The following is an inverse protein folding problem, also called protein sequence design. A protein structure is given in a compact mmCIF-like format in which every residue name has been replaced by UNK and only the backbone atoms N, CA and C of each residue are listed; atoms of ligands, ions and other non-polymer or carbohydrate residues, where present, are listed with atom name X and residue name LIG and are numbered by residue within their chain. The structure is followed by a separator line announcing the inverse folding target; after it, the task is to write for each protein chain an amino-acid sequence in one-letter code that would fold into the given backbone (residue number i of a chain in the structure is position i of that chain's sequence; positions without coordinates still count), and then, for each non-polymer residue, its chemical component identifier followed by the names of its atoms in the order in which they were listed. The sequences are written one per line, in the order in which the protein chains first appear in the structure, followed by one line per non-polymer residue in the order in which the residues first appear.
data_IF_549094367830
#
_entry.id   IF_549094367830
#
_cell.length_a   1.000
_cell.length_b   1.000
_cell.length_c   1.000
_cell.angle_alpha   90.00
_cell.angle_beta   90.00
_cell.angle_gamma   90.00
#
_symmetry.space_group_name_H-M   'P 1'
#
loop_
_entity.id
_entity.type
_entity.pdbx_description
1 polymer ?
#
# COMPACT_ATOMS: atom_id res chain seq x y z
N UNK A 1 -10.16 22.30 -14.83
CA UNK A 1 -8.96 21.16 -14.57
C UNK A 1 -9.15 20.20 -13.77
N UNK A 2 -9.85 18.91 -14.31
CA UNK A 2 -9.94 18.31 -13.29
C UNK A 2 -8.86 17.09 -12.66
N UNK A 3 -8.13 17.51 -11.87
CA UNK A 3 -7.23 16.85 -11.61
C UNK A 3 -7.45 15.52 -11.39
N UNK A 4 -6.48 14.18 -11.71
CA UNK A 4 -7.50 13.11 -11.55
C UNK A 4 -6.49 12.72 -10.18
N UNK A 5 -7.04 12.34 -9.49
CA UNK A 5 -6.92 11.65 -8.04
C UNK A 5 -6.43 10.21 -7.97
N UNK A 6 -4.95 9.82 -8.33
CA UNK A 6 -4.88 8.47 -7.75
C UNK A 6 -4.68 7.90 -6.34
N UNK A 7 -5.31 6.97 -6.23
CA UNK A 7 -6.04 5.94 -5.48
C UNK A 7 -5.47 4.93 -5.35
N UNK A 8 -5.10 4.61 -4.23
CA UNK A 8 -3.97 2.87 -3.83
C UNK A 8 -5.89 1.64 -4.09
N UNK A 9 -6.07 1.17 -4.67
CA UNK A 9 -6.95 0.15 -4.57
C UNK A 9 -6.17 -1.51 -3.85
N UNK A 10 -6.81 -1.92 -2.83
CA UNK A 10 -5.88 -2.56 -1.23
C UNK A 10 -7.17 -4.19 -1.92
N UNK A 11 -6.54 -5.17 -2.24
CA UNK A 11 -8.11 -6.51 -2.25
C UNK A 11 -6.61 -7.59 -1.27
N UNK A 12 -7.67 -8.39 -0.78
CA UNK A 12 -7.56 -9.61 -0.39
C UNK A 12 -8.40 -10.93 -0.66
N UNK A 13 -7.88 -12.12 -0.87
CA UNK A 13 -8.86 -13.25 -1.42
C UNK A 13 -8.27 -14.41 -0.72
N UNK A 14 -9.30 -15.01 -0.73
CA UNK A 14 -9.39 -16.64 -0.03
C UNK A 14 -10.30 -17.73 -0.85
N UNK A 15 -9.59 -18.48 -0.93
CA UNK A 15 -10.65 -19.67 -1.39
C UNK A 15 -11.13 -21.03 -0.54
N UNK A 16 -12.47 -21.12 -0.43
CA UNK A 16 -12.77 -22.27 0.89
C UNK A 16 -13.50 -22.86 0.09
N UNK A 17 -13.57 -23.96 0.12
CA UNK A 17 -14.06 -25.23 -0.52
C UNK A 17 -15.32 -25.76 0.54
N UNK A 18 -16.49 -25.87 0.11
CA UNK A 18 -17.55 -25.83 0.97
C UNK A 18 -18.22 -27.24 0.85
N UNK A 19 -18.13 -27.97 1.55
CA UNK A 19 -19.38 -28.87 1.03
C UNK A 19 -20.67 -28.77 2.16
N UNK A 20 -21.57 -29.25 1.33
CA UNK A 20 -23.21 -29.42 1.54
C UNK A 20 -24.05 -30.24 1.09
N UNK A 21 -25.08 -30.09 1.57
CA UNK A 21 -26.44 -31.14 1.03
C UNK A 21 -26.59 -31.59 -0.24
N UNK A 22 -26.20 -30.06 -1.03
CA UNK A 22 -26.59 -29.96 -1.93
C UNK A 22 -25.19 -30.22 -3.17
N UNK A 23 -24.50 -31.15 -3.01
CA UNK A 23 -22.94 -30.88 -3.38
C UNK A 23 -21.46 -30.17 -2.99
N UNK A 24 -20.35 -30.25 -3.17
CA UNK A 24 -19.51 -29.62 -3.06
C UNK A 24 -19.24 -28.36 -4.11
N UNK A 25 -19.13 -27.50 -3.28
CA UNK A 25 -18.63 -26.02 -3.81
C UNK A 25 -17.53 -24.95 -3.39
N UNK A 26 -16.98 -24.48 -4.82
CA UNK A 26 -16.06 -23.87 -4.27
C UNK A 26 -16.39 -22.40 -3.90
N UNK A 27 -16.26 -21.90 -2.67
CA UNK A 27 -16.45 -20.49 -2.81
C UNK A 27 -15.19 -19.74 -2.91
N UNK A 28 -15.21 -18.62 -3.65
CA UNK A 28 -13.84 -17.40 -3.77
C UNK A 28 -14.76 -16.31 -3.22
N UNK A 29 -13.81 -15.92 -2.16
CA UNK A 29 -14.32 -14.75 -1.74
C UNK A 29 -13.13 -13.93 -1.50
N UNK A 30 -13.32 -12.58 -1.88
CA UNK A 30 -12.47 -11.30 -1.90
C UNK A 30 -12.93 -10.24 -1.19
N UNK A 31 -11.92 -9.37 -0.68
CA UNK A 31 -12.84 -8.13 -0.07
C UNK A 31 -11.46 -7.17 -0.73
N UNK A 32 -11.96 -6.35 -0.96
CA UNK A 32 -11.28 -4.85 -1.30
C UNK A 32 -11.71 -3.48 -1.06
N UNK A 33 -10.74 -2.87 -0.95
CA UNK A 33 -10.83 -1.43 -0.56
C UNK A 33 -10.37 -0.54 -0.89
N UNK A 34 -11.06 0.62 -1.18
CA UNK A 34 -10.55 2.07 -2.07
C UNK A 34 -10.07 2.80 -1.06
N UNK A 35 -9.74 4.09 -0.81
CA UNK A 35 -10.16 5.45 -0.42
C UNK A 35 -11.08 5.78 -0.96
N UNK A 36 -11.75 6.66 -0.21
CA UNK A 36 -12.92 7.65 -0.80
C UNK A 36 -12.54 8.51 -1.92
N UNK A 37 -13.11 9.17 -2.78
CA UNK A 37 -13.32 10.38 -3.47
C UNK A 37 -12.82 11.61 -2.83
N UNK A 38 -13.77 11.92 -1.71
CA UNK A 38 -13.89 12.66 -0.58
C UNK A 38 -12.18 13.01 0.39
N UNK A 39 -11.50 11.42 0.53
CA UNK A 39 -10.48 11.69 1.12
C UNK A 39 -9.28 12.04 0.34
N UNK A 40 -9.46 11.65 -0.67
CA UNK A 40 -8.47 11.79 -1.88
C UNK A 40 -8.51 13.52 -1.91
N UNK A 41 -9.21 13.86 -2.01
CA UNK A 41 -9.84 15.24 -2.22
C UNK A 41 -9.17 15.91 -1.16
N UNK A 42 -9.62 15.95 -0.09
CA UNK A 42 -9.28 16.33 1.11
C UNK A 42 -7.63 16.33 1.15
N UNK A 43 -6.77 15.19 1.13
CA UNK A 43 -5.41 15.05 1.19
C UNK A 43 -4.65 16.02 0.32
N UNK A 44 -5.15 16.20 -1.22
CA UNK A 44 -4.37 17.05 -2.01
C UNK A 44 -4.73 18.67 -2.14
N UNK A 45 -6.09 18.55 -1.79
CA UNK A 45 -6.44 20.43 -1.36
C UNK A 45 -5.65 20.54 0.15
N UNK A 46 -5.20 20.07 0.91
CA UNK A 46 -4.57 20.76 1.94
C UNK A 46 -3.35 21.59 1.63
N UNK A 47 -3.20 22.63 2.01
CA UNK A 47 -1.84 23.60 1.13
C UNK A 47 -0.72 22.87 2.62
N UNK A 48 0.45 22.32 1.48
CA UNK A 48 1.13 22.90 2.45
C UNK A 48 2.22 24.18 2.94
N UNK A 49 1.57 24.51 3.83
CA UNK A 49 1.89 25.45 4.16
C UNK A 49 3.44 26.24 3.67
N UNK A 50 3.74 26.32 2.52
CA UNK A 50 5.16 26.42 1.89
C UNK A 50 5.74 27.99 2.41
N UNK A 51 4.92 28.59 3.02
CA UNK A 51 5.20 30.22 3.28
C UNK A 51 7.38 30.27 3.79
N UNK A 52 7.89 29.28 4.30
CA UNK A 52 8.96 29.74 4.87
C UNK A 52 10.43 29.72 4.44
N UNK A 53 10.83 28.63 3.47
CA UNK A 53 11.99 28.25 3.14
C UNK A 53 12.20 27.51 2.26
N UNK A 54 13.25 27.64 1.45
CA UNK A 54 13.40 26.99 -0.04
C UNK A 54 13.27 25.68 0.33
N UNK A 55 12.43 25.12 -0.41
CA UNK A 55 12.82 23.29 -0.91
C UNK A 55 13.78 22.42 -0.21
N UNK A 56 13.94 22.25 1.21
CA UNK A 56 15.29 20.81 1.08
C UNK A 56 14.82 19.78 0.90
N UNK A 57 15.21 19.78 -0.52
CA UNK A 57 14.82 18.61 -1.83
C UNK A 57 14.92 17.37 -0.93
N UNK A 58 14.91 17.14 0.43
CA UNK A 58 15.47 15.73 1.32
C UNK A 58 15.02 15.12 2.30
N UNK A 59 13.11 15.68 2.50
CA UNK A 59 12.21 15.19 3.37
C UNK A 59 10.94 14.35 2.72
N UNK A 60 10.80 13.39 3.23
CA UNK A 60 9.49 12.95 2.70
C UNK A 60 8.79 13.40 3.79
N UNK A 61 7.49 13.61 3.05
CA UNK A 61 6.40 13.97 3.87
C UNK A 61 5.14 13.62 3.87
N UNK A 62 4.25 12.86 4.38
CA UNK A 62 3.55 11.76 4.66
C UNK A 62 2.39 12.69 5.45
N UNK A 63 1.17 13.11 4.39
CA UNK A 63 0.18 13.22 5.37
C UNK A 63 -0.90 12.68 5.82
N UNK A 64 -1.72 12.45 6.91
CA UNK A 64 -2.31 11.35 6.93
C UNK A 64 -3.59 11.59 7.51
N UNK A 65 -5.43 11.45 7.25
CA UNK A 65 -6.06 11.50 7.39
C UNK A 65 -7.40 10.75 7.71
N UNK A 66 -7.90 10.80 8.93
CA UNK A 66 -8.77 9.83 9.42
C UNK A 66 -10.05 9.90 8.56
N UNK A 67 -10.81 9.34 8.03
CA UNK A 67 -11.42 8.58 6.94
C UNK A 67 -12.12 7.44 6.93
N UNK A 68 -13.64 7.92 6.61
CA UNK A 68 -13.96 6.10 6.25
C UNK A 68 -13.63 5.99 4.99
N UNK A 69 -13.28 4.39 4.82
CA UNK A 69 -12.96 3.50 3.33
C UNK A 69 -13.95 2.81 3.17
N UNK A 70 -14.53 2.77 1.91
CA UNK A 70 -15.10 1.76 1.24
C UNK A 70 -14.37 0.27 1.46
N UNK A 71 -14.86 -0.45 1.82
CA UNK A 71 -14.65 -2.07 1.95
C UNK A 71 -15.72 -3.05 1.50
N UNK A 72 -15.62 -3.85 0.38
CA UNK A 72 -16.41 -4.36 -0.33
C UNK A 72 -16.28 -5.94 -0.59
N UNK A 73 -16.72 -6.84 0.43
CA UNK A 73 -16.62 -8.20 0.67
C UNK A 73 -17.45 -8.90 -0.78
N UNK A 74 -16.64 -9.65 -1.60
CA UNK A 74 -17.38 -10.88 -2.42
C UNK A 74 -17.56 -11.99 -2.40
N UNK A 75 -18.34 -12.94 -1.66
CA UNK A 75 -18.50 -14.61 -2.30
C UNK A 75 -19.01 -15.28 -2.99
N UNK A 76 -18.43 -15.96 -4.01
CA UNK A 76 -19.30 -15.92 -5.37
C UNK A 76 -18.62 -17.47 -5.20
N UNK A 77 -20.16 -18.10 -5.44
CA UNK A 77 -20.02 -19.70 -5.59
C UNK A 77 -20.08 -20.37 -6.63
N UNK A 78 -18.87 -20.95 -6.99
CA UNK A 78 -18.55 -21.64 -8.04
C UNK A 78 -19.16 -23.09 -8.28
N UNK A 79 -20.51 -23.39 -8.71
CA UNK A 79 -20.71 -24.94 -8.87
C UNK A 79 -19.73 -25.91 -9.46
N UNK A 80 -18.88 -26.65 -9.20
CA UNK A 80 -17.60 -27.80 -9.89
C UNK A 80 -18.94 -28.67 -10.79
N UNK A 81 -19.88 -28.89 -10.30
CA UNK A 81 -20.63 -29.99 -10.94
C UNK A 81 -21.98 -29.96 -11.22
N UNK A 82 -23.12 -28.48 -11.62
CA UNK A 82 -23.75 -28.65 -12.38
C UNK A 82 -24.05 -28.72 -13.61
N UNK A 83 -23.74 -30.14 -14.22
CA UNK A 83 -24.13 -30.34 -15.25
C UNK A 83 -24.99 -30.37 -16.06
N UNK A 84 -26.40 -29.77 -15.25
CA UNK A 84 -27.35 -29.92 -15.96
C UNK A 84 -28.01 -28.53 -15.05
N UNK A 85 -28.23 -27.20 -15.84
CA UNK A 85 -28.76 -26.24 -15.33
C UNK A 85 -30.07 -26.00 -16.36
N UNK A 86 -30.93 -26.86 -15.39
CA UNK A 86 -32.65 -26.75 -15.87
C UNK A 86 -33.13 -25.29 -15.57
N UNK A 87 -34.31 -24.96 -15.94
CA UNK A 87 -34.89 -23.68 -15.51
C UNK A 87 -35.50 -23.86 -13.47
N UNK A 88 -35.69 -25.44 -13.36
CA UNK A 88 -35.92 -25.63 -11.96
C UNK A 88 -34.67 -25.78 -11.17
N UNK A 89 -33.36 -25.25 -11.67
CA UNK A 89 -32.35 -25.62 -11.15
C UNK A 89 -32.19 -24.50 -9.81
N UNK A 90 -32.40 -25.43 -8.88
CA UNK A 90 -32.23 -24.15 -7.62
C UNK A 90 -31.25 -23.42 -7.71
N UNK A 91 -31.03 -22.18 -7.45
CA UNK A 91 -30.06 -21.07 -7.00
C UNK A 91 -29.60 -21.00 -6.14
N UNK A 92 -28.85 -21.61 -5.66
CA UNK A 92 -27.74 -21.63 -4.43
C UNK A 92 -26.79 -20.04 -4.46
N UNK A 93 -26.42 -19.64 -2.83
CA UNK A 93 -25.59 -18.42 -3.02
C UNK A 93 -24.80 -18.67 -1.80
N UNK A 94 -23.67 -17.68 -1.88
CA UNK A 94 -22.92 -17.85 -0.59
C UNK A 94 -23.86 -16.93 0.86
N UNK A 95 -24.00 -17.29 2.08
CA UNK A 95 -24.27 -16.51 2.37
C UNK A 95 -23.06 -15.43 3.30
N UNK A 96 -23.44 -14.27 4.02
CA UNK A 96 -22.69 -13.05 4.31
C UNK A 96 -21.27 -13.23 5.24
N UNK A 97 -21.65 -14.41 6.00
CA UNK A 97 -20.13 -15.31 6.20
C UNK A 97 -19.22 -15.80 5.31
N UNK A 98 -20.10 -16.25 4.07
CA UNK A 98 -18.91 -17.19 3.23
C UNK A 98 -18.85 -18.48 3.63
N UNK A 99 -19.18 -18.86 4.62
CA UNK A 99 -18.62 -20.75 5.54
C UNK A 99 -20.23 -21.29 4.80
N UNK A 100 -21.25 -21.08 4.78
CA UNK A 100 -22.28 -21.68 4.29
C UNK A 100 -22.99 -21.19 3.26
N UNK A 101 -24.05 -21.85 2.85
CA UNK A 101 -24.95 -21.50 1.39
C UNK A 101 -26.35 -21.72 1.52
N UNK A 102 -27.03 -20.91 1.06
CA UNK A 102 -28.22 -20.76 1.09
C UNK A 102 -29.03 -21.09 -0.57
N UNK A 103 -30.15 -21.01 -0.59
CA UNK A 103 -31.03 -20.96 -1.77
C UNK A 103 -31.96 -19.59 -1.80
N UNK A 104 -31.96 -19.16 -3.11
CA UNK A 104 -32.45 -17.90 -2.91
C UNK A 104 -34.00 -18.00 -3.58
N UNK A 105 -33.77 -19.05 -5.02
CA UNK A 105 -34.91 -19.11 -5.57
C UNK A 105 -34.58 -20.25 -7.04
N UNK A 106 -35.74 -20.90 -7.36
CA UNK A 106 -35.01 -21.58 -8.85
C UNK A 106 -35.08 -20.35 -9.72
N UNK A 107 -34.31 -20.73 -11.08
CA UNK A 107 -33.39 -20.12 -12.35
C UNK A 107 -35.26 -19.18 -12.88
N UNK A 108 -35.97 -19.97 -12.31
CA UNK A 108 -37.48 -19.84 -13.22
C UNK A 108 -37.80 -18.45 -12.71
N UNK A 109 -37.64 -18.62 -10.87
CA UNK A 109 -38.42 -17.15 -10.75
C UNK A 109 -37.17 -16.01 -10.56
N UNK A 110 -35.76 -16.17 -11.08
CA UNK A 110 -34.85 -15.17 -11.17
C UNK A 110 -35.51 -14.59 -12.43
N UNK A 111 -35.63 -15.79 -13.76
CA UNK A 111 -35.74 -14.58 -15.23
C UNK A 111 -37.19 -14.08 -14.93
N UNK A 112 -38.14 -14.53 -14.20
CA UNK A 112 -39.03 -13.72 -13.89
C UNK A 112 -39.20 -13.10 -12.97
N UNK A 113 -38.57 -12.89 -12.22
CA UNK A 113 -38.38 -11.40 -11.54
C UNK A 113 -37.54 -10.44 -12.72
N UNK A 114 -36.52 -11.23 -13.66
CA UNK A 114 -35.70 -9.93 -14.03
C UNK A 114 -37.11 -9.35 -15.50
N UNK A 115 -37.52 -10.27 -15.84
CA UNK A 115 -38.89 -9.82 -16.81
C UNK A 115 -39.73 -8.53 -16.40
N UNK A 116 -39.97 -8.96 -14.83
CA UNK A 116 -40.51 -8.06 -13.87
C UNK A 116 -40.26 -6.88 -13.40
N UNK A 117 -38.88 -6.78 -13.73
CA UNK A 117 -37.96 -5.37 -13.57
C UNK A 117 -37.62 -4.87 -15.46
N UNK A 118 -38.45 -5.09 -16.07
CA UNK A 118 -38.07 -4.58 -17.48
C UNK A 118 -37.25 -5.06 -18.73
N UNK A 119 -36.74 -6.40 -17.59
CA UNK A 119 -36.16 -7.43 -19.03
C UNK A 119 -37.14 -7.75 -20.07
N UNK A 120 -36.22 -8.26 -21.33
CA UNK A 120 -37.31 -8.59 -22.54
C UNK A 120 -36.89 -10.29 -22.34
N UNK A 121 -38.27 -10.89 -22.81
CA UNK A 121 -38.11 -12.12 -23.53
C UNK A 121 -37.32 -12.18 -24.51
N UNK A 122 -37.49 -11.21 -25.40
CA UNK A 122 -36.44 -11.48 -26.53
C UNK A 122 -35.11 -11.40 -26.43
N UNK A 123 -34.74 -11.18 -24.97
CA UNK A 123 -33.18 -10.86 -24.75
C UNK A 123 -32.47 -12.20 -25.35
N UNK A 124 -31.23 -12.10 -25.73
CA UNK A 124 -30.60 -13.39 -26.02
C UNK A 124 -30.23 -13.75 -24.57
N UNK A 125 -29.90 -15.27 -24.81
CA UNK A 125 -29.60 -15.61 -23.45
C UNK A 125 -27.69 -15.05 -22.71
N UNK A 126 -26.66 -15.03 -24.14
CA UNK A 126 -25.34 -14.37 -23.51
C UNK A 126 -25.59 -12.99 -23.22
N UNK A 127 -26.81 -12.21 -23.32
CA UNK A 127 -27.55 -11.00 -23.61
C UNK A 127 -27.59 -10.68 -21.84
N UNK A 128 -28.20 -11.72 -21.23
CA UNK A 128 -28.74 -11.40 -19.61
C UNK A 128 -28.10 -10.95 -18.91
N UNK A 129 -28.54 -9.43 -18.33
CA UNK A 129 -27.60 -8.65 -17.18
C UNK A 129 -27.97 -9.29 -16.22
N UNK A 130 -26.76 -8.78 -15.17
CA UNK A 130 -26.90 -9.95 -14.17
C UNK A 130 -27.96 -9.49 -12.97
N UNK A 131 -28.53 -9.97 -12.29
CA UNK A 131 -29.98 -10.19 -11.55
C UNK A 131 -29.61 -9.80 -9.98
N UNK A 132 -29.56 -8.75 -9.89
CA UNK A 132 -29.51 -8.40 -8.62
C UNK A 132 -31.07 -8.21 -7.47
N UNK A 133 -30.66 -9.47 -6.19
CA UNK A 133 -31.18 -9.41 -5.20
C UNK A 133 -31.11 -8.89 -3.64
N UNK A 134 -31.81 -8.75 -3.01
CA UNK A 134 -31.41 -8.27 -1.71
C UNK A 134 -31.39 -9.69 -1.20
N UNK A 135 -30.13 -9.84 -0.32
CA UNK A 135 -29.98 -11.22 0.51
C UNK A 135 -31.15 -11.32 1.25
N UNK A 136 -31.89 -13.03 1.13
CA UNK A 136 -32.90 -13.48 2.27
C UNK A 136 -32.41 -13.21 3.41
N UNK A 137 -30.92 -13.08 3.97
CA UNK A 137 -30.49 -13.35 5.72
C UNK A 137 -31.08 -12.53 6.31
N UNK A 138 -32.03 -12.69 7.77
CA UNK A 138 -32.68 -11.26 8.18
C UNK A 138 -31.73 -10.43 8.86
N UNK A 139 -31.92 -9.14 8.29
CA UNK A 139 -31.19 -8.11 8.72
C UNK A 139 -30.08 -8.25 8.13
N UNK A 140 -29.69 -8.63 7.03
CA UNK A 140 -28.58 -8.23 5.82
C UNK A 140 -28.91 -7.48 5.15
N UNK A 141 -27.10 -6.80 5.00
CA UNK A 141 -27.60 -5.54 4.09
C UNK A 141 -26.75 -5.89 3.09
N UNK A 142 -26.55 -7.15 2.56
CA UNK A 142 -25.80 -7.60 1.24
C UNK A 142 -26.97 -8.07 0.48
N UNK A 143 -26.54 -8.23 -0.91
CA UNK A 143 -27.09 -8.47 -2.28
C UNK A 143 -26.58 -9.65 -2.71
N UNK A 144 -27.37 -10.38 -3.46
CA UNK A 144 -27.00 -11.43 -4.57
C UNK A 144 -27.44 -10.80 -5.60
N UNK A 145 -26.02 -11.52 -6.50
CA UNK A 145 -25.68 -11.26 -8.00
C UNK A 145 -25.93 -12.16 -8.63
N UNK A 146 -26.28 -12.73 -9.71
CA UNK A 146 -26.59 -14.05 -10.36
C UNK A 146 -26.09 -13.46 -12.07
N UNK A 147 -25.27 -14.04 -12.15
CA UNK A 147 -24.48 -14.07 -13.12
C UNK A 147 -24.46 -15.04 -14.46
N UNK A 148 -24.85 -14.87 -15.31
CA UNK A 148 -25.57 -15.95 -16.48
C UNK A 148 -23.80 -15.85 -17.69
N UNK A 149 -23.70 -16.80 -17.63
CA UNK A 149 -22.30 -17.26 -18.53
C UNK A 149 -22.48 -18.38 -19.46
N UNK A 150 -22.17 -17.79 -21.08
CA UNK A 150 -22.52 -18.61 -22.44
C UNK A 150 -20.97 -19.07 -22.42
N UNK A 151 -20.50 -20.68 -22.66
CA UNK A 151 -19.58 -21.24 -23.32
C UNK A 151 -19.50 -21.70 -24.34
N UNK A 152 -20.68 -21.22 -25.08
CA UNK A 152 -20.89 -22.12 -26.39
C UNK A 152 -21.61 -20.79 -27.76
N UNK A 153 -20.67 -21.73 -28.52
CA UNK A 153 -21.41 -20.49 -30.15
C UNK A 153 -22.89 -21.02 -30.13
N UNK A 154 -23.42 -19.88 -30.31
CA UNK A 154 -25.06 -20.09 -31.50
C UNK A 154 -25.36 -20.29 -30.12
N UNK A 155 -25.55 -19.67 -28.68
CA UNK A 155 -26.17 -19.27 -27.80
C UNK A 155 -26.61 -17.95 -27.97
N UNK A 156 -26.46 -17.43 -28.88
CA UNK A 156 -26.43 -15.71 -29.35
C UNK A 156 -28.57 -15.70 -29.73
N UNK A 157 -28.77 -17.10 -30.72
CA UNK A 157 -30.17 -17.21 -31.26
C UNK A 157 -30.83 -17.74 -30.06
N UNK A 158 -30.74 -17.94 -29.35
CA UNK A 158 -31.76 -18.70 -28.13
C UNK A 158 -31.73 -17.20 -27.27
N UNK A 159 -33.37 -17.05 -26.68
CA UNK A 159 -33.78 -16.21 -26.07
C UNK A 159 -34.40 -16.61 -24.41
N UNK A 160 -34.57 -15.22 -23.79
CA UNK A 160 -35.22 -15.74 -22.10
C UNK A 160 -36.67 -16.70 -22.75
N UNK A 161 -36.96 -16.67 -23.79
CA UNK A 161 -38.30 -17.33 -24.01
C UNK A 161 -38.08 -18.67 -24.06
N UNK A 162 -37.35 -19.06 -24.88
CA UNK A 162 -36.71 -20.04 -24.84
C UNK A 162 -36.32 -21.15 -24.20
N UNK A 163 -35.89 -20.34 -23.31
CA UNK A 163 -34.96 -21.07 -21.78
C UNK A 163 -35.96 -21.34 -20.99
N UNK A 164 -37.19 -20.55 -20.92
CA UNK A 164 -38.41 -20.71 -19.74
C UNK A 164 -39.61 -21.56 -20.38
N UNK A 165 -39.75 -21.95 -22.03
CA UNK A 165 -40.22 -22.91 -22.67
C UNK A 165 -39.43 -24.32 -22.48
N UNK A 166 -38.40 -24.27 -21.72
CA UNK A 166 -37.43 -25.33 -21.83
C UNK A 166 -37.42 -25.95 -23.83
N UNK A 167 -37.29 -25.41 -23.91
CA UNK A 167 -36.83 -25.75 -25.46
C UNK A 167 -35.23 -26.20 -25.83
N UNK A 168 -34.53 -25.62 -24.92
CA UNK A 168 -33.24 -26.08 -25.00
C UNK A 168 -32.99 -27.59 -24.56
N UNK A 169 -34.00 -28.21 -24.19
CA UNK A 169 -33.87 -29.27 -23.63
C UNK A 169 -34.01 -30.18 -24.68
N UNK A 170 -34.88 -30.04 -25.86
CA UNK A 170 -35.68 -30.65 -26.84
C UNK A 170 -34.79 -30.31 -28.52
N UNK A 171 -34.06 -29.04 -28.24
CA UNK A 171 -33.61 -28.71 -29.85
C UNK A 171 -31.71 -28.64 -30.21
N UNK A 172 -31.50 -28.97 -28.53
CA UNK A 172 -29.60 -28.82 -28.88
C UNK A 172 -29.22 -30.13 -27.55
N UNK A 173 -28.60 -31.54 -28.37
CA UNK A 173 -27.37 -31.68 -27.41
C UNK A 173 -26.13 -31.15 -27.05
N UNK A 174 -26.83 -30.11 -25.93
CA UNK A 174 -26.13 -29.19 -25.46
C UNK A 174 -25.19 -29.53 -24.41
N UNK A 175 -24.27 -30.44 -24.37
CA UNK A 175 -23.37 -30.58 -23.55
C UNK A 175 -23.13 -29.64 -22.46
N UNK A 176 -23.94 -30.13 -21.55
CA UNK A 176 -23.50 -29.70 -20.10
C UNK A 176 -23.00 -28.49 -19.32
N UNK A 177 -22.29 -27.80 -20.32
CA UNK A 177 -21.40 -26.88 -20.12
C UNK A 177 -21.74 -25.78 -20.33
N UNK A 178 -23.02 -25.60 -21.06
CA UNK A 178 -22.84 -24.19 -22.46
C UNK A 178 -23.88 -22.94 -21.55
N UNK A 179 -24.51 -23.45 -20.81
CA UNK A 179 -24.84 -22.29 -19.81
C UNK A 179 -24.37 -22.58 -18.84
N UNK A 180 -23.35 -21.54 -17.70
CA UNK A 180 -23.43 -21.68 -16.53
C UNK A 180 -23.87 -20.60 -15.64
N UNK A 181 -24.02 -20.89 -14.64
CA UNK A 181 -24.48 -19.80 -13.37
C UNK A 181 -23.34 -19.57 -12.31
N UNK A 182 -23.40 -18.12 -12.30
CA UNK A 182 -22.80 -17.91 -10.88
C UNK A 182 -23.43 -17.13 -10.10
N UNK A 183 -23.38 -17.52 -8.97
CA UNK A 183 -23.71 -16.53 -7.69
C UNK A 183 -22.79 -15.48 -6.86
N UNK A 184 -23.30 -14.18 -6.71
CA UNK A 184 -21.86 -13.83 -5.68
C UNK A 184 -22.59 -13.15 -4.62
N UNK A 185 -22.75 -13.35 -3.32
CA UNK A 185 -23.13 -12.43 -2.86
C UNK A 185 -21.78 -11.13 -1.88
N UNK A 186 -22.50 -10.26 -1.93
CA UNK A 186 -21.82 -8.58 -1.94
C UNK A 186 -22.18 -7.88 -0.92
N UNK A 187 -21.29 -7.66 0.10
CA UNK A 187 -21.56 -6.94 1.04
C UNK A 187 -20.84 -5.65 1.17
N UNK A 188 -21.57 -4.08 1.36
CA UNK A 188 -20.73 -3.22 1.24
C UNK A 188 -20.32 -2.42 2.46
N UNK A 189 -19.24 -2.10 3.24
CA UNK A 189 -19.10 -1.34 4.43
C UNK A 189 -18.31 0.34 4.43
N UNK A 190 -18.85 0.62 5.26
CA UNK A 190 -18.09 1.95 5.47
C UNK A 190 -17.19 1.59 6.53
N UNK A 191 -15.91 1.60 6.84
CA UNK A 191 -15.08 0.99 7.77
C UNK A 191 -13.64 2.75 7.97
N UNK A 192 -14.05 3.42 9.06
CA UNK A 192 -12.95 3.94 10.13
C UNK A 192 -11.57 3.47 9.28
N UNK A 193 -11.08 4.41 8.68
CA UNK A 193 -9.56 4.28 8.35
C UNK A 193 -8.64 5.33 8.44
N UNK A 194 -7.13 5.10 8.62
CA UNK A 194 -6.31 6.32 8.28
C UNK A 194 -5.75 6.31 6.47
N UNK A 195 -6.06 7.50 6.02
CA UNK A 195 -5.60 7.77 4.87
C UNK A 195 -4.53 8.30 4.17
N UNK A 196 -3.44 7.81 3.89
CA UNK A 196 -2.21 8.61 3.63
C UNK A 196 -2.06 8.61 2.18
N UNK A 197 -1.14 10.34 1.98
CA UNK A 197 -0.75 10.73 0.89
C UNK A 197 0.85 10.81 0.85
N UNK A 198 0.95 9.84 -0.28
CA UNK A 198 2.46 9.32 0.01
C UNK A 198 3.25 9.22 -1.64
N UNK A 199 4.22 9.58 -2.10
CA UNK A 199 4.40 9.63 -3.39
C UNK A 199 4.95 8.23 -3.83
N UNK A 200 4.64 7.72 -4.97
CA UNK A 200 4.80 6.38 -5.27
C UNK A 200 5.06 6.83 -6.40
N UNK A 201 6.22 5.82 -7.44
CA UNK A 201 7.19 6.37 -8.03
C UNK A 201 7.01 7.26 -9.02
N UNK A 202 7.67 8.52 -8.11
CA UNK A 202 6.70 9.98 -8.37
C UNK A 202 5.70 10.76 -8.78
N UNK A 203 4.46 9.75 -8.61
CA UNK A 203 3.48 10.18 -8.91
C UNK A 203 2.87 10.13 -7.30
N UNK A 204 1.99 11.05 -6.71
CA UNK A 204 0.81 11.16 -5.56
C UNK A 204 -0.13 10.42 -5.79
N UNK A 205 0.09 9.40 -4.97
CA UNK A 205 -1.16 8.24 -4.83
C UNK A 205 -1.88 8.47 -3.15
N UNK A 206 -3.50 8.41 -3.10
CA UNK A 206 -3.56 7.95 -1.83
C UNK A 206 -3.74 6.52 -1.32
N UNK A 207 -2.73 6.69 -0.10
CA UNK A 207 -3.05 5.01 0.46
C UNK A 207 -3.88 4.87 1.56
N UNK A 208 -4.32 3.75 1.62
CA UNK A 208 -5.47 3.33 3.12
C UNK A 208 -4.39 2.65 3.41
N UNK A 209 -4.73 2.02 4.75
CA UNK A 209 -3.66 1.13 5.54
C UNK A 209 -4.28 -0.32 5.49
N UNK A 210 -3.37 -0.99 5.81
CA UNK A 210 -3.45 -2.37 5.15
C UNK A 210 -5.60 -3.05 5.64
N UNK A 211 -5.86 -3.75 4.70
CA UNK A 211 -7.16 -4.39 5.27
C UNK A 211 -6.41 -5.36 6.51
N UNK A 212 -7.15 -5.05 7.73
CA UNK A 212 -7.24 -5.74 8.94
C UNK A 212 -7.47 -7.00 8.32
N UNK A 213 -6.83 -8.10 8.81
CA UNK A 213 -7.12 -9.59 8.09
C UNK A 213 -8.40 -9.58 8.85
N UNK A 214 -9.96 -9.48 7.84
CA UNK A 214 -11.26 -9.93 8.73
C UNK A 214 -11.25 -11.30 8.71
N UNK A 215 -10.92 -11.92 9.78
CA UNK A 215 -11.91 -12.76 10.62
C UNK A 215 -13.15 -13.54 10.05
N UNK A 216 -13.78 -14.28 10.13
CA UNK A 216 -14.89 -14.24 10.01
C UNK A 216 -16.45 -13.42 9.96
N UNK A 217 -16.01 -12.33 11.43
CA UNK A 217 -16.57 -11.63 12.05
C UNK A 217 -16.19 -10.29 11.23
N UNK A 218 -17.67 -9.33 10.64
CA UNK A 218 -16.98 -7.96 10.52
C UNK A 218 -16.89 -7.32 11.66
N UNK A 219 -15.93 -5.85 11.33
CA UNK A 219 -15.36 -5.38 12.82
C UNK A 219 -16.63 -4.49 13.23
N UNK A 220 -16.65 -4.15 14.27
CA UNK A 220 -17.64 -3.69 15.56
C UNK A 220 -18.32 -2.10 15.25
N UNK A 221 -17.06 -1.42 14.24
CA UNK A 221 -16.80 -0.18 13.79
C UNK A 221 -17.65 -0.17 12.21
N UNK A 222 -18.01 -0.94 11.53
CA UNK A 222 -18.72 -0.85 10.13
C UNK A 222 -19.50 -0.16 10.11
N UNK A 223 -20.52 0.63 9.22
CA UNK A 223 -21.48 1.14 8.74
C UNK A 223 -21.63 0.30 7.39
N UNK A 224 -23.05 -0.39 7.20
CA UNK A 224 -23.55 -1.14 5.84
C UNK A 224 -23.47 -0.06 4.79
N UNK A 225 -23.54 -0.19 3.65
CA UNK A 225 -23.72 0.80 2.68
C UNK A 225 -24.93 0.20 1.95
N UNK A 226 -26.16 0.40 2.25
CA UNK A 226 -27.78 0.24 1.27
C UNK A 226 -27.41 1.10 0.23
N UNK A 227 -27.41 0.14 -0.69
CA UNK A 227 -27.48 0.25 -2.00
C UNK A 227 -28.35 -0.36 -3.21
N UNK A 228 -29.01 0.51 -3.58
CA UNK A 228 -29.78 -0.50 -5.27
C UNK A 228 -29.22 -0.65 -6.26
N UNK A 229 -28.78 -1.85 -6.32
CA UNK A 229 -27.90 -2.44 -7.70
C UNK A 229 -28.15 -1.81 -8.75
N UNK A 230 -29.83 -1.99 -8.67
CA UNK A 230 -30.25 -1.28 -10.24
C UNK A 230 -30.19 0.11 -10.53
N UNK A 231 -30.04 0.73 -9.53
CA UNK A 231 -29.98 2.54 -9.56
C UNK A 231 -28.54 2.43 -10.24
N UNK A 232 -27.39 1.47 -9.86
CA UNK A 232 -25.75 2.25 -10.24
C UNK A 232 -25.64 1.87 -11.82
N UNK A 233 -25.67 2.59 -12.63
CA UNK A 233 -25.79 2.29 -13.66
C UNK A 233 -24.30 1.79 -14.29
N UNK A 234 -24.24 1.06 -14.99
CA UNK A 234 -23.06 -0.16 -15.25
C UNK A 234 -23.21 -1.54 -14.80
N UNK A 235 -23.58 -1.58 -13.80
CA UNK A 235 -23.75 -3.03 -12.95
C UNK A 235 -25.18 -3.73 -14.14
N UNK A 236 -26.09 -3.55 -14.30
CA UNK A 236 -27.05 -4.09 -15.50
C UNK A 236 -26.81 -4.32 -16.23
N UNK A 237 -25.53 -4.18 -16.78
CA UNK A 237 -24.92 -4.24 -18.26
C UNK A 237 -24.98 -5.46 -18.76
N UNK A 238 -24.86 -6.27 -19.84
CA UNK A 238 -24.33 -7.47 -19.97
C UNK A 238 -22.76 -7.70 -20.36
N UNK A 239 -22.07 -6.39 -20.26
CA UNK A 239 -21.18 -6.33 -20.73
C UNK A 239 -20.30 -6.13 -19.17
N UNK A 240 -20.97 -6.14 -18.32
CA UNK A 240 -20.20 -6.14 -17.10
C UNK A 240 -20.55 -7.53 -16.62
N UNK A 241 -21.94 -8.32 -16.92
CA UNK A 241 -21.82 -9.44 -16.23
C UNK A 241 -20.61 -10.13 -17.43
N UNK A 242 -20.61 -10.11 -18.59
CA UNK A 242 -19.64 -10.79 -19.43
C UNK A 242 -18.16 -10.44 -18.82
N UNK A 243 -17.64 -9.22 -18.34
CA UNK A 243 -15.99 -8.86 -17.57
C UNK A 243 -15.54 -9.76 -16.61
N UNK A 244 -17.14 -10.40 -15.62
CA UNK A 244 -17.10 -10.91 -14.45
C UNK A 244 -16.69 -12.65 -14.70
N UNK A 245 -17.72 -13.27 -15.92
CA UNK A 245 -17.66 -14.49 -16.12
C UNK A 245 -16.32 -15.23 -17.19
N UNK A 246 -15.31 -14.46 -18.09
CA UNK A 246 -14.10 -14.32 -18.43
C UNK A 246 -13.49 -15.52 -17.68
N UNK A 247 -12.95 -15.28 -16.75
CA UNK A 247 -12.07 -16.18 -15.78
C UNK A 247 -12.69 -17.12 -14.54
N UNK A 248 -12.64 -18.21 -15.08
CA UNK A 248 -12.95 -19.06 -13.51
C UNK A 248 -12.34 -18.76 -12.04
N UNK A 249 -11.04 -17.82 -12.26
CA UNK A 249 -10.27 -17.67 -11.03
C UNK A 249 -10.03 -16.28 -11.16
N UNK A 250 -10.67 -15.38 -9.98
CA UNK A 250 -10.82 -13.68 -9.65
C UNK A 250 -11.92 -13.39 -9.46
N UNK A 251 -12.94 -14.04 -10.16
CA UNK A 251 -14.78 -12.81 -10.21
C UNK A 251 -14.63 -12.37 -9.04
N UNK A 252 -14.66 -13.04 -8.03
CA UNK A 252 -15.14 -12.68 -6.55
C UNK A 252 -13.70 -11.03 -6.41
N UNK A 253 -12.62 -11.22 -6.85
CA UNK A 253 -11.69 -9.81 -6.70
C UNK A 253 -12.09 -8.70 -7.74
N UNK A 254 -12.47 -8.97 -8.97
CA UNK A 254 -12.98 -8.01 -9.99
C UNK A 254 -14.44 -7.41 -9.02
N UNK A 255 -15.06 -8.33 -9.18
CA UNK A 255 -16.47 -7.80 -8.73
C UNK A 255 -16.56 -7.17 -7.43
N UNK A 256 -15.97 -7.25 -6.22
CA UNK A 256 -15.56 -6.66 -4.70
C UNK A 256 -14.71 -5.05 -5.29
N UNK A 257 -13.47 -5.36 -6.35
CA UNK A 257 -12.58 -4.28 -7.08
C UNK A 257 -14.09 -3.15 -7.81
N UNK A 258 -14.72 -3.78 -8.51
CA UNK A 258 -15.26 -3.02 -9.42
C UNK A 258 -16.59 -1.91 -8.79
N UNK A 259 -17.04 -2.87 -7.75
CA UNK A 259 -18.31 -2.25 -6.89
C UNK A 259 -17.16 -1.41 -5.50
N UNK A 260 -16.15 -1.63 -4.87
CA UNK A 260 -15.72 -0.68 -4.12
C UNK A 260 -15.08 0.58 -4.76
N UNK A 261 -14.75 0.48 -6.51
CA UNK A 261 -14.50 1.96 -6.91
C UNK A 261 -16.00 2.42 -7.03
N UNK A 262 -16.83 2.22 -7.57
CA UNK A 262 -17.82 3.08 -7.68
C UNK A 262 -18.50 3.48 -6.21
N UNK A 263 -18.69 2.52 -4.84
CA UNK A 263 -18.69 2.94 -3.74
C UNK A 263 -18.26 4.20 -3.55
N UNK A 264 -16.71 3.93 -4.02
CA UNK A 264 -15.89 5.43 -3.06
C UNK A 264 -16.16 6.49 -3.95
N UNK A 265 -17.04 6.56 -4.89
CA UNK A 265 -17.80 7.68 -5.72
C UNK A 265 -18.76 8.44 -4.96
N UNK A 266 -19.49 7.60 -3.89
CA UNK A 266 -20.87 7.78 -3.46
C UNK A 266 -20.33 9.00 -2.41
N UNK A 267 -20.87 10.06 -2.57
CA UNK A 267 -20.49 11.17 -1.29
C UNK A 267 -21.27 10.86 0.14
N UNK A 268 -20.37 10.34 1.08
CA UNK A 268 -20.63 10.41 2.69
C UNK A 268 -21.25 11.14 3.09
N UNK A 269 -21.73 12.29 2.83
CA UNK A 269 -22.34 13.70 3.19
C UNK A 269 -24.11 13.30 3.42
N UNK A 270 -24.54 12.33 2.66
CA UNK A 270 -25.71 11.63 3.03
C UNK A 270 -25.71 11.09 4.12
N UNK A 271 -24.62 10.65 4.41
CA UNK A 271 -24.76 9.55 5.83
C UNK A 271 -24.26 10.39 7.22
N UNK A 272 -23.56 11.48 6.79
CA UNK A 272 -23.55 12.92 8.23
C UNK A 272 -24.60 12.86 8.44
N UNK A 273 -25.92 13.66 8.01
CA UNK A 273 -26.61 14.34 8.33
C UNK A 273 -27.43 13.29 9.49
N UNK A 274 -27.49 12.37 9.33
CA UNK A 274 -27.52 10.92 10.37
C UNK A 274 -27.24 11.09 11.50
N UNK A 275 -25.87 11.54 11.67
CA UNK A 275 -25.02 11.21 12.77
C UNK A 275 -24.89 12.34 13.52
N UNK A 276 -24.91 13.30 13.02
CA UNK A 276 -24.86 14.92 13.79
C UNK A 276 -25.89 15.75 13.85
N UNK A 277 -27.19 15.60 14.92
CA UNK A 277 -27.92 16.47 15.67
C UNK A 277 -27.73 17.85 16.30
N UNK A 278 -26.37 18.02 16.57
CA UNK A 278 -25.99 18.64 17.82
C UNK A 278 -24.94 19.56 17.28
N UNK A 279 -24.13 19.14 16.18
CA UNK A 279 -23.30 20.60 15.48
C UNK A 279 -23.59 20.30 13.81
N UNK A 280 -23.48 21.56 13.46
CA UNK A 280 -23.45 21.78 11.75
C UNK A 280 -22.22 21.51 11.24
N UNK A 281 -21.20 20.86 11.74
CA UNK A 281 -19.77 20.75 11.38
C UNK A 281 -19.01 19.93 11.82
N UNK A 282 -18.31 18.48 10.65
CA UNK A 282 -17.65 17.69 10.86
C UNK A 282 -16.00 18.29 11.42
N UNK A 283 -15.58 17.53 12.31
CA UNK A 283 -14.25 17.71 12.12
C UNK A 283 -13.46 16.77 12.26
N UNK A 284 -12.35 17.18 10.77
CA UNK A 284 -11.53 16.29 9.95
C UNK A 284 -10.29 16.53 10.68
N UNK A 285 -9.53 15.15 11.59
CA UNK A 285 -8.45 15.79 12.05
C UNK A 285 -7.08 15.23 10.94
N UNK A 286 -6.27 16.54 10.56
CA UNK A 286 -5.31 15.81 9.71
C UNK A 286 -3.95 16.18 10.68
N UNK A 287 -3.28 14.97 10.14
CA UNK A 287 -1.63 14.87 11.10
C UNK A 287 -0.48 14.72 10.01
N UNK A 288 0.36 16.07 10.22
CA UNK A 288 1.50 16.19 9.11
C UNK A 288 2.31 15.07 10.09
N UNK A 289 2.85 14.33 9.11
CA UNK A 289 4.29 13.65 9.56
C UNK A 289 5.37 13.83 8.52
N UNK A 290 6.27 14.26 9.02
CA UNK A 290 7.89 14.45 8.39
C UNK A 290 9.02 13.31 9.35
N UNK A 291 9.21 12.95 8.09
CA UNK A 291 10.16 11.87 8.55
C UNK A 291 11.94 12.53 8.05
N UNK A 292 12.36 12.57 9.31
CA UNK A 292 13.44 13.09 9.39
C UNK A 292 14.70 11.38 9.12
N UNK A 293 15.60 11.86 8.76
CA UNK A 293 17.08 11.09 9.62
C UNK A 293 17.11 11.69 11.56
N UNK A 294 16.12 11.32 11.60
CA UNK A 294 15.78 11.59 13.75
C UNK A 294 16.49 9.94 13.82
N UNK A 295 18.02 10.41 14.62
CA UNK A 295 18.34 9.37 15.31
C UNK A 295 17.07 8.77 16.96
N UNK A 296 16.33 7.88 16.31
CA UNK A 296 14.92 7.58 16.95
C UNK A 296 15.56 6.80 18.17
N UNK A 297 15.63 7.59 19.08
CA UNK A 297 16.34 7.07 20.59
C UNK A 297 15.78 5.78 21.23
N UNK A 298 14.13 5.60 20.67
CA UNK A 298 13.65 4.51 21.01
C UNK A 298 14.08 3.10 20.37
N UNK A 299 14.91 3.13 19.57
CA UNK A 299 15.55 2.13 18.77
C UNK A 299 16.87 1.40 19.87
N UNK A 300 16.39 0.06 19.68
CA UNK A 300 17.19 -0.98 20.82
C UNK A 300 18.20 -1.00 20.84
N UNK A 301 19.26 -0.56 19.73
CA UNK A 301 20.45 -0.43 18.96
C UNK A 301 21.35 0.82 19.11
N UNK A 302 20.37 1.83 19.03
CA UNK A 302 20.53 3.46 19.36
C UNK A 302 20.85 3.61 21.02
N UNK A 303 19.77 3.11 21.82
CA UNK A 303 20.10 3.35 23.01
C UNK A 303 21.69 2.54 23.20
N UNK A 304 21.76 1.56 23.30
CA UNK A 304 22.85 0.07 23.75
C UNK A 304 23.96 1.18 23.07
N UNK A 305 23.90 2.11 21.37
CA UNK A 305 25.05 2.47 21.48
C UNK A 305 25.44 3.98 22.10
N UNK A 306 24.45 4.71 22.85
CA UNK A 306 24.30 5.76 23.42
C UNK A 306 24.66 5.88 25.07
N UNK A 307 24.26 4.37 25.69
CA UNK A 307 24.66 3.69 26.88
C UNK A 307 26.53 3.18 26.84
N UNK A 308 26.73 2.67 25.88
CA UNK A 308 28.47 2.27 25.28
C UNK A 308 28.87 3.59 25.02
N UNK A 309 28.33 4.71 24.65
CA UNK A 309 29.00 5.96 24.33
C UNK A 309 29.47 6.77 25.81
N UNK A 310 28.09 6.93 26.21
CA UNK A 310 28.43 7.33 27.79
C UNK A 310 28.79 6.70 28.95
N UNK A 311 28.98 5.59 29.02
CA UNK A 311 29.81 4.94 29.88
C UNK A 311 31.67 5.36 29.50
N UNK A 312 31.96 5.33 27.81
CA UNK A 312 33.18 5.60 27.84
C UNK A 312 33.38 7.10 28.25
N UNK A 313 32.52 8.10 28.09
CA UNK A 313 32.68 9.27 28.67
C UNK A 313 32.65 9.53 30.11
N UNK A 314 32.10 8.58 30.41
CA UNK A 314 32.19 8.73 32.17
C UNK A 314 33.19 8.37 32.56
N UNK A 315 34.26 7.01 31.82
CA UNK A 315 35.36 6.53 32.38
C UNK A 315 37.14 7.47 31.81
N UNK A 316 36.42 8.22 30.56
CA UNK A 316 37.32 9.27 30.19
C UNK A 316 37.65 10.47 31.25
N UNK A 317 36.32 10.71 31.67
CA UNK A 317 36.16 11.68 32.46
C UNK A 317 36.92 11.96 34.05
N UNK A 318 36.59 10.66 34.56
CA UNK A 318 36.77 9.99 35.95
C UNK A 318 38.81 9.75 35.75
N UNK A 319 38.91 9.29 34.50
CA UNK A 319 40.47 8.84 33.87
C UNK A 319 41.40 10.11 34.57
N UNK A 320 40.81 11.19 33.22
CA UNK A 320 41.77 12.62 33.18
C UNK A 320 41.30 13.50 34.95
N UNK A 321 39.90 13.02 35.68
CA UNK A 321 40.10 13.60 37.13
C UNK A 321 40.95 12.91 38.01
N UNK A 322 41.50 12.02 38.01
CA UNK A 322 42.19 10.85 38.37
C UNK A 322 43.45 11.35 38.05
N UNK A 323 43.88 11.56 36.91
CA UNK A 323 45.53 12.37 36.76
C UNK A 323 46.04 13.20 37.05
N UNK A 324 44.42 14.24 36.88
CA UNK A 324 44.97 15.90 37.61
C UNK A 324 44.75 15.73 38.75
N UNK A 325 43.81 14.80 39.93
CA UNK A 325 44.20 14.89 41.12
C UNK A 325 45.35 14.21 41.64
N UNK A 326 45.92 13.11 40.74
CA UNK A 326 47.21 12.43 41.13
C UNK A 326 48.64 12.80 41.29
N UNK A 327 48.46 13.70 40.09
CA UNK A 327 49.44 14.37 39.51
C UNK A 327 50.40 14.03 38.82
N UNK A 328 50.57 12.66 38.60
CA UNK A 328 50.85 11.82 37.41
C UNK A 328 50.63 12.58 35.98
N UNK A 329 51.21 13.19 35.32
CA UNK A 329 51.05 13.52 33.92
C UNK A 329 51.88 12.04 32.94
N UNK A 330 51.01 10.96 32.32
CA UNK A 330 51.42 10.49 31.42
C UNK A 330 52.35 10.96 30.41
N UNK A 331 53.56 10.35 30.98
CA UNK A 331 54.64 10.96 29.44
C UNK A 331 54.67 10.54 28.73
N UNK A 332 53.82 9.13 27.97
CA UNK A 332 53.57 9.19 26.54
C UNK A 332 52.99 10.27 25.44
N UNK A 333 52.92 11.35 26.23
CA UNK A 333 52.22 12.72 25.42
C UNK A 333 53.29 13.80 26.05
N UNK A 334 54.17 13.53 26.20
CA UNK A 334 55.63 14.60 26.77
C UNK A 334 55.66 15.61 26.18
N UNK A 335 54.76 15.47 24.46
CA UNK A 335 55.31 16.67 23.84
C UNK A 335 54.32 17.21 22.87
N UNK A 336 53.60 18.41 22.77
CA UNK A 336 52.09 18.86 22.28
C UNK A 336 52.90 19.05 20.88
N UNK A 337 54.13 18.84 20.59
CA UNK A 337 54.42 18.97 19.54
C UNK A 337 54.67 17.40 18.52
N UNK A 338 54.28 16.36 19.39
CA UNK A 338 54.11 15.09 18.88
C UNK A 338 52.31 15.26 18.24
N UNK A 339 51.80 15.87 18.63
CA UNK A 339 50.18 16.07 18.15
C UNK A 339 50.21 16.72 16.92
N UNK A 340 50.79 18.00 17.08
CA UNK A 340 50.97 18.74 16.00
C UNK A 340 51.50 18.16 14.64
N UNK A 341 52.61 16.94 14.64
CA UNK A 341 53.24 16.50 13.71
C UNK A 341 51.99 15.09 13.45
N UNK A 342 51.27 14.50 14.26
CA UNK A 342 50.27 14.04 13.67
C UNK A 342 49.30 14.25 13.09
N UNK A 343 48.83 15.61 13.57
CA UNK A 343 47.23 16.10 12.88
C UNK A 343 48.25 17.19 11.69
N UNK A 344 49.57 17.01 11.58
CA UNK A 344 49.82 17.95 9.83
C UNK A 344 49.72 16.75 8.82
N UNK A 345 48.77 16.61 7.95
CA UNK A 345 48.12 16.14 7.14
C UNK A 345 49.22 15.94 5.90
N UNK A 346 50.75 15.52 6.03
CA UNK A 346 51.38 15.57 5.17
C UNK A 346 51.45 14.15 4.43
N UNK A 347 52.05 14.02 3.07
CA UNK A 347 52.48 13.12 2.35
C UNK A 347 53.30 12.38 3.18
N UNK A 348 53.57 11.05 3.13
CA UNK A 348 54.47 10.37 3.55
C UNK A 348 55.77 10.35 3.44
N UNK A 349 57.13 11.06 3.19
CA UNK A 349 58.37 11.00 3.39
C UNK A 349 59.01 9.89 3.22
N UNK A 350 59.57 9.26 2.10
CA UNK A 350 59.76 7.94 2.01
C UNK A 350 61.51 7.63 3.32
N UNK A 351 61.68 9.02 3.59
CA UNK A 351 63.03 8.92 4.59
C UNK A 351 62.46 8.40 6.01
N UNK A 352 60.84 8.96 6.22
CA UNK A 352 60.41 8.57 7.41
C UNK A 352 59.95 6.94 7.43
N UNK A 353 59.96 6.48 6.76
CA UNK A 353 58.97 5.36 6.15
C UNK A 353 58.56 4.27 7.56
N UNK A 354 58.83 4.39 9.11
CA UNK A 354 58.69 3.60 10.06
C UNK A 354 58.93 4.52 11.24
N UNK A 355 57.87 5.89 11.29
CA UNK A 355 57.76 6.84 12.19
C UNK A 355 56.07 6.87 12.52
N UNK A 356 55.43 5.91 13.23
CA UNK A 356 53.99 5.53 13.61
C UNK A 356 53.49 6.13 14.67
N UNK A 357 54.18 6.25 15.44
CA UNK A 357 54.13 6.94 17.36
C UNK A 357 55.36 7.00 17.77
N UNK A 358 55.60 8.16 18.72
CA UNK A 358 57.26 8.40 19.43
C UNK A 358 58.18 8.59 18.69
N UNK A 359 57.97 9.95 18.00
CA UNK A 359 59.20 10.67 17.59
C UNK A 359 60.24 10.77 18.91
N UNK A 360 60.84 9.98 19.34
CA UNK A 360 61.66 10.34 20.52
C UNK A 360 63.16 10.61 20.43
N UNK A 361 63.41 11.37 18.95
CA UNK A 361 64.51 11.52 18.24
C UNK A 361 64.93 12.73 18.47
N UNK A 362 65.40 13.23 18.90
CA UNK A 362 65.56 15.39 18.67
C UNK A 362 66.11 15.35 17.33
N UNK A 363 66.94 14.52 16.68
CA UNK A 363 67.58 14.63 15.50
C UNK A 363 66.52 15.28 14.67
N UNK A 364 65.48 14.08 14.57
CA UNK A 364 64.38 14.37 13.71
C UNK A 364 63.41 15.60 13.82
N UNK A 365 63.76 16.36 15.15
CA UNK A 365 63.05 17.95 15.31
C UNK A 365 64.04 19.09 14.52
N UNK A 366 65.03 18.41 14.05
CA UNK A 366 66.12 19.35 13.98
C UNK A 366 65.91 19.46 12.17
N UNK A 367 65.77 18.53 11.57
CA UNK A 367 65.38 18.55 10.32
C UNK A 367 64.75 19.62 9.71
N UNK A 368 65.36 20.21 8.69
CA UNK A 368 64.87 21.85 8.08
C UNK A 368 63.70 20.91 7.23
N UNK A 369 62.40 21.93 7.34
CA UNK A 369 61.03 21.71 6.74
C UNK A 369 60.86 22.53 5.46
N UNK A 370 60.68 22.84 4.64
CA UNK A 370 60.14 23.93 3.59
C UNK A 370 58.61 23.30 3.10
N UNK A 371 57.85 24.59 3.29
CA UNK A 371 56.64 24.88 3.07
C UNK A 371 56.96 24.72 1.56
N UNK A 372 55.84 23.88 0.51
CA UNK A 372 55.84 24.09 -1.04
C UNK A 372 54.84 24.11 -1.78
N UNK A 373 54.32 24.14 -2.39
CA UNK A 373 52.64 24.02 -2.79
C UNK A 373 53.21 22.48 -4.07
N UNK A 374 51.80 21.89 -3.85
CA UNK A 374 51.98 20.77 -4.89
C UNK A 374 50.86 21.21 -6.11
N UNK A 375 51.54 20.35 -6.99
CA UNK A 375 51.03 20.20 -8.41
C UNK A 375 49.24 20.87 -8.40
N UNK A 376 48.12 20.33 -7.53
CA UNK A 376 46.93 20.59 -6.94
C UNK A 376 46.60 21.60 -5.94
N UNK A 377 47.50 23.15 -6.27
CA UNK A 377 47.74 24.10 -5.06
C UNK A 377 47.05 23.82 -3.83
N UNK A 378 47.77 22.41 -2.92
CA UNK A 378 47.78 22.19 -1.94
C UNK A 378 49.17 22.82 -1.09
N UNK A 379 49.05 23.32 0.27
CA UNK A 379 50.62 23.35 0.79
C UNK A 379 51.01 22.02 1.32
N UNK A 380 52.13 21.56 1.05
CA UNK A 380 52.74 20.22 1.50
C UNK A 380 54.35 20.75 2.41
N UNK A 381 54.06 20.62 3.42
CA UNK A 381 55.75 20.18 3.71
C UNK A 381 56.53 19.12 4.44
N UNK A 382 58.03 19.67 3.33
CA UNK A 382 58.94 19.10 2.26
C UNK A 382 59.84 18.73 3.48
N UNK A 383 60.38 17.78 3.52
CA UNK A 383 62.05 17.48 4.49
C UNK A 383 63.19 17.71 3.04
N UNK A 384 63.92 18.47 3.50
CA UNK A 384 65.42 18.90 2.42
C UNK A 384 65.71 17.31 2.10
N UNK A 385 65.49 16.40 2.74
CA UNK A 385 66.58 14.77 2.47
C UNK A 385 65.67 14.26 1.61
N UNK A 386 64.28 14.34 1.63
CA UNK A 386 63.73 13.60 0.50
C UNK A 386 63.98 13.61 -0.88
N UNK A 387 64.44 12.19 -1.32
CA UNK A 387 64.77 12.24 -2.77
C UNK A 387 63.50 11.93 -3.74
N UNK A 388 62.28 11.64 -3.53
CA UNK A 388 61.34 11.97 -3.92
C UNK A 388 61.08 13.60 -4.21
N UNK A 389 61.23 14.31 -3.84
CA UNK A 389 61.24 15.99 -4.28
C UNK A 389 61.79 16.33 -5.75
N UNK A 390 62.85 15.59 -5.88
CA UNK A 390 63.10 16.01 -7.50
C UNK A 390 62.28 15.75 -8.37
N UNK A 391 61.30 14.18 -8.44
CA UNK A 391 60.63 13.84 -9.05
C UNK A 391 59.18 14.96 -9.51
N UNK A 392 59.07 15.40 -8.05
CA UNK A 392 57.62 16.14 -8.05
C UNK A 392 57.84 17.90 -8.41
N UNK A 393 56.72 18.42 -9.04
CA UNK A 393 56.76 19.69 -9.23
C UNK A 393 56.23 20.58 -8.73
N UNK A 394 57.40 20.54 -7.52
CA UNK A 394 56.60 21.69 -6.19
C UNK A 394 57.99 22.90 -6.24
N UNK A 395 56.73 23.95 -6.31
CA UNK A 395 56.64 25.41 -5.89
C UNK A 395 57.14 25.86 -4.63
N UNK A 396 57.68 26.89 -4.61
CA UNK A 396 57.81 27.67 -3.49
C UNK A 396 56.33 28.40 -3.14
N UNK A 397 55.98 28.41 -2.01
CA UNK A 397 54.78 29.16 -1.79
C UNK A 397 54.91 30.52 -1.97
N UNK A 398 53.86 31.49 -2.50
CA UNK A 398 54.08 33.32 -2.67
C UNK A 398 53.59 33.24 -1.04
N UNK A 399 53.88 34.16 -0.79
CA UNK A 399 53.37 35.26 0.03
C UNK A 399 51.72 35.86 -0.40
N UNK A 400 50.80 36.02 0.09
CA UNK A 400 49.77 36.49 -0.04
C UNK A 400 49.04 35.54 -1.29
N UNK A 401 49.27 34.62 -1.67
CA UNK A 401 47.87 33.69 -2.27
C UNK A 401 47.60 32.63 -1.94
N UNK A 402 46.02 32.59 -1.63
CA UNK A 402 45.19 31.24 -1.08
C UNK A 402 45.99 30.16 -2.50
N UNK A 403 46.23 29.21 -1.61
CA UNK A 403 46.65 28.30 -2.17
C UNK A 403 45.23 27.05 -2.07
#
# INVERSE_FOLDING_TARGET
MVQLTSRALHYITTENEISSRYGDFLVSSASATIPTQLSAQVLYQIPLDMSGGAWDYGHDYTRSVKLPRVTVTAHCLTADNTRHTTVDTLVTYALDGGTSIGIVSDLKALLQHLLDHGGSQDTPVNAIPPIWIASPEPGSSSFTGSFFQSNCEGLEQFTISDLLLNKFNESVLLSSSCLSRKTCTVAAFWEPSQHELATDSGSWVVHTGSLSSMGNGLPENTRPIYADPNSITGLSTPTFGAMLSKTLRGDSTRLAAALATVFAEVPWKEQIKSASREKQYTVIKIALTRFGYGYETSSVSARLSLTVIMAYCIFAVGYITYMLSSGHTSTAWSSATEIIVLAMQSKRSEHLRHVSAGVNCLATYQEPVGIRVSGRDHLELVFEHDQSNQSRSLRRARLNKAY
#
